data_IF_414739607097
#
_entry.id   IF_414739607097
#
_cell.length_a   1.000
_cell.length_b   1.000
_cell.length_c   1.000
_cell.angle_alpha   90.00
_cell.angle_beta   90.00
_cell.angle_gamma   90.00
#
_symmetry.space_group_name_H-M   'P 1'
#
loop_
_entity.id
_entity.type
_entity.pdbx_description
1 polymer ?
#
# COMPACT_ATOMS: atom_id res chain seq x y z
N UNK A 1 27.57 69.99 27.60
CA UNK A 1 27.02 71.44 28.41
C UNK A 1 26.97 71.63 29.54
N UNK A 2 25.43 71.46 29.58
CA UNK A 2 25.62 71.36 31.07
C UNK A 2 26.05 70.64 32.14
N UNK A 3 26.84 69.40 32.00
CA UNK A 3 27.70 69.09 32.86
C UNK A 3 28.55 69.74 33.55
N UNK A 4 29.31 70.58 32.17
CA UNK A 4 30.18 71.26 32.23
C UNK A 4 30.45 72.33 32.62
N UNK A 5 29.06 73.63 32.70
CA UNK A 5 28.51 74.64 33.58
C UNK A 5 28.87 74.08 34.94
N UNK A 6 27.97 72.84 35.41
CA UNK A 6 27.81 72.72 36.60
C UNK A 6 29.41 71.97 37.17
N UNK A 7 30.37 71.57 36.58
CA UNK A 7 31.62 71.39 36.67
C UNK A 7 32.12 72.97 37.22
N UNK A 8 32.18 73.90 36.20
CA UNK A 8 32.57 75.11 36.31
C UNK A 8 32.23 75.73 37.69
N UNK A 9 30.64 75.74 37.91
CA UNK A 9 30.28 76.49 39.04
C UNK A 9 30.95 75.43 40.35
N UNK A 10 30.93 74.21 40.23
CA UNK A 10 31.75 73.47 41.51
C UNK A 10 33.33 73.96 41.41
N UNK A 11 34.06 74.44 40.43
CA UNK A 11 35.34 74.70 40.71
C UNK A 11 35.53 75.69 41.02
N UNK A 12 35.16 77.30 40.63
CA UNK A 12 35.00 78.37 41.16
C UNK A 12 34.44 78.38 42.00
N UNK A 13 33.79 77.29 43.14
CA UNK A 13 33.30 77.55 44.53
C UNK A 13 34.72 77.02 45.24
N UNK A 14 35.45 75.99 44.64
CA UNK A 14 36.63 75.79 45.81
C UNK A 14 37.73 76.63 45.46
N UNK A 15 37.97 77.40 43.80
CA UNK A 15 38.89 78.16 43.82
C UNK A 15 39.08 79.84 45.18
N UNK A 16 39.81 79.73 45.96
CA UNK A 16 40.32 81.00 46.84
C UNK A 16 40.39 82.14 45.49
N UNK A 17 39.69 83.11 45.64
CA UNK A 17 39.57 84.25 44.88
C UNK A 17 38.73 85.20 45.44
N UNK A 18 38.90 86.72 45.18
CA UNK A 18 38.40 87.82 45.77
C UNK A 18 36.60 87.28 45.74
N UNK A 19 35.41 87.45 46.59
CA UNK A 19 34.49 87.36 46.63
C UNK A 19 33.74 87.99 45.75
N UNK A 20 33.90 89.21 45.39
CA UNK A 20 33.42 90.21 43.84
C UNK A 20 33.80 89.63 42.77
N UNK A 21 35.30 89.11 42.51
CA UNK A 21 34.92 88.17 41.13
C UNK A 21 34.44 87.26 40.83
N UNK A 22 34.09 86.14 42.06
CA UNK A 22 33.72 85.13 42.50
C UNK A 22 32.41 85.50 41.88
N UNK A 23 31.34 85.96 42.31
CA UNK A 23 30.04 86.23 42.35
C UNK A 23 29.84 86.67 41.01
N UNK A 24 30.83 87.66 40.00
CA UNK A 24 30.59 88.15 39.01
C UNK A 24 31.16 86.35 37.78
N UNK A 25 31.51 85.82 37.74
CA UNK A 25 31.93 84.31 37.17
C UNK A 25 30.21 83.65 37.55
N UNK A 26 30.15 83.55 38.39
CA UNK A 26 28.97 82.60 38.83
C UNK A 26 27.57 83.32 38.31
N UNK A 27 27.03 84.77 38.47
CA UNK A 27 25.97 85.10 37.27
C UNK A 27 26.05 84.79 36.29
N UNK A 28 27.51 85.12 35.35
CA UNK A 28 28.00 84.72 34.17
C UNK A 28 27.64 83.16 33.58
N UNK A 29 27.93 82.40 34.49
CA UNK A 29 27.28 80.71 34.62
C UNK A 29 25.66 80.63 34.66
N UNK A 30 25.45 81.32 35.35
CA UNK A 30 23.87 81.40 35.56
C UNK A 30 23.44 81.96 34.64
N UNK A 31 23.47 82.95 34.02
CA UNK A 31 22.74 83.34 32.91
C UNK A 31 23.02 81.93 31.70
N UNK A 32 24.02 81.61 31.50
CA UNK A 32 24.36 80.31 30.57
C UNK A 32 23.48 79.08 30.70
N UNK A 33 23.57 79.13 32.17
CA UNK A 33 22.61 78.20 32.97
C UNK A 33 21.54 78.10 32.63
N UNK A 34 20.61 79.57 32.53
CA UNK A 34 19.09 79.71 32.47
C UNK A 34 18.76 78.83 31.07
N UNK A 35 19.91 78.98 30.05
CA UNK A 35 19.50 78.93 28.77
C UNK A 35 19.32 77.26 28.66
N UNK A 36 20.89 76.45 29.26
CA UNK A 36 21.16 75.41 29.12
C UNK A 36 20.41 74.39 29.57
N UNK A 37 20.21 74.41 30.88
CA UNK A 37 19.20 73.44 32.00
C UNK A 37 18.34 73.27 31.55
N UNK A 38 17.13 74.33 31.23
CA UNK A 38 15.79 74.44 30.26
C UNK A 38 15.53 73.58 29.20
N UNK A 39 16.58 74.05 27.99
CA UNK A 39 16.77 73.11 26.56
C UNK A 39 16.77 71.31 27.17
N UNK A 40 17.60 71.08 28.25
CA UNK A 40 17.92 69.92 28.57
C UNK A 40 17.14 69.09 29.12
N UNK A 41 15.97 69.48 29.68
CA UNK A 41 14.96 69.16 30.78
C UNK A 41 13.75 68.84 29.17
N UNK A 42 13.94 69.68 28.37
CA UNK A 42 13.05 69.83 27.35
C UNK A 42 13.64 68.28 26.32
N UNK A 43 14.67 67.94 26.34
CA UNK A 43 15.02 66.94 25.53
C UNK A 43 15.37 65.76 26.50
N UNK A 44 15.21 65.75 27.47
CA UNK A 44 15.07 64.74 28.26
C UNK A 44 13.83 63.46 28.43
N UNK A 45 12.63 64.55 28.86
CA UNK A 45 11.04 64.91 28.00
C UNK A 45 10.86 64.39 26.64
N UNK A 46 11.08 64.76 25.79
CA UNK A 46 10.87 64.26 24.11
C UNK A 46 11.99 62.88 24.44
N UNK A 47 12.83 62.71 24.57
CA UNK A 47 13.23 61.10 24.47
C UNK A 47 13.03 60.56 25.75
N UNK A 48 12.32 60.85 26.77
CA UNK A 48 11.46 59.93 27.77
C UNK A 48 10.30 59.69 26.90
N UNK A 49 9.39 60.30 26.12
CA UNK A 49 8.52 60.18 25.56
C UNK A 49 8.17 59.26 24.68
N UNK A 50 9.58 59.83 23.53
CA UNK A 50 9.65 58.72 22.30
C UNK A 50 9.88 57.43 23.04
N UNK A 51 11.54 57.13 24.18
CA UNK A 51 11.50 55.52 24.23
C UNK A 51 10.14 54.69 25.11
N UNK A 52 9.56 55.64 25.45
CA UNK A 52 8.58 54.90 25.99
C UNK A 52 7.41 54.38 25.12
N UNK A 53 7.06 55.15 24.01
CA UNK A 53 6.22 55.02 22.76
C UNK A 53 6.99 53.82 21.86
N UNK A 54 8.57 53.37 21.96
CA UNK A 54 9.39 52.58 21.45
C UNK A 54 9.00 51.28 21.94
N UNK A 55 8.86 51.12 23.34
CA UNK A 55 8.36 50.07 24.60
C UNK A 55 7.09 49.88 24.10
N UNK A 56 6.18 50.95 24.26
CA UNK A 56 4.70 50.49 23.75
C UNK A 56 4.56 50.13 22.61
N UNK A 57 5.21 50.09 21.60
CA UNK A 57 5.07 49.33 20.08
C UNK A 57 5.81 48.03 20.34
N UNK A 58 6.56 47.58 20.81
CA UNK A 58 7.27 46.42 21.30
C UNK A 58 6.60 45.37 22.11
N UNK A 59 6.11 46.12 23.15
CA UNK A 59 5.04 45.46 23.62
C UNK A 59 3.31 44.49 22.80
N UNK A 60 3.21 45.49 22.09
CA UNK A 60 1.96 45.93 21.07
C UNK A 60 2.44 45.08 19.96
N UNK A 61 3.25 45.27 19.52
CA UNK A 61 3.63 44.06 17.74
C UNK A 61 4.64 43.62 17.93
N UNK A 62 5.65 43.64 18.51
CA UNK A 62 7.06 42.60 18.57
C UNK A 62 7.08 40.94 19.75
N UNK A 63 6.18 41.75 20.95
CA UNK A 63 6.17 40.94 21.87
C UNK A 63 5.11 39.66 22.00
N UNK A 64 5.28 38.99 21.12
CA UNK A 64 4.64 37.55 20.77
C UNK A 64 5.68 36.35 21.39
N UNK A 65 4.88 35.59 21.99
CA UNK A 65 5.36 34.32 22.77
C UNK A 65 5.53 33.20 21.77
N UNK A 66 4.24 33.33 20.58
CA UNK A 66 4.27 32.37 19.77
C UNK A 66 5.18 32.44 18.22
N UNK A 67 5.19 33.03 18.14
CA UNK A 67 6.06 34.60 16.68
C UNK A 67 7.59 33.73 16.60
N UNK A 68 8.26 33.97 18.12
CA UNK A 68 9.35 34.69 18.12
C UNK A 68 10.17 33.33 18.95
N UNK A 69 11.50 33.23 19.18
CA UNK A 69 12.25 32.08 20.41
C UNK A 69 12.67 32.80 20.95
N UNK A 70 12.01 32.31 22.46
CA UNK A 70 12.35 33.04 24.01
C UNK A 70 13.90 33.46 24.14
N UNK A 71 14.38 33.31 23.81
CA UNK A 71 16.04 33.78 23.84
C UNK A 71 16.15 34.71 22.99
N UNK A 72 15.58 35.45 21.92
CA UNK A 72 15.47 36.66 20.94
C UNK A 72 14.43 37.49 22.17
N UNK A 73 13.93 36.96 22.52
CA UNK A 73 12.77 37.88 23.27
C UNK A 73 13.47 38.91 24.45
N UNK A 74 14.44 37.71 25.49
CA UNK A 74 14.95 38.05 26.27
C UNK A 74 16.34 38.54 25.77
N UNK A 75 17.17 38.66 24.51
CA UNK A 75 17.94 39.72 24.68
C UNK A 75 17.42 40.84 24.13
N UNK A 76 16.60 40.97 22.77
CA UNK A 76 15.74 42.28 23.25
C UNK A 76 15.24 43.11 24.16
N UNK A 77 14.45 42.15 24.96
CA UNK A 77 14.37 43.28 26.54
C UNK A 77 15.74 43.69 27.08
N UNK A 78 16.56 42.82 27.48
CA UNK A 78 18.05 42.90 27.69
C UNK A 78 18.67 44.23 27.25
N UNK A 79 18.50 44.50 25.53
CA UNK A 79 19.04 45.81 25.04
C UNK A 79 18.13 46.72 25.07
N UNK A 80 16.73 46.72 25.95
CA UNK A 80 16.20 47.74 25.91
C UNK A 80 16.50 48.39 27.34
N UNK A 81 16.39 47.43 28.28
CA UNK A 81 16.95 47.57 29.91
C UNK A 81 18.26 48.42 29.34
N UNK A 82 18.95 48.42 28.94
CA UNK A 82 20.50 48.82 28.88
C UNK A 82 20.69 49.84 28.27
N UNK A 83 19.77 50.30 27.01
CA UNK A 83 19.12 51.79 26.78
C UNK A 83 18.70 52.26 27.41
N UNK A 84 17.81 51.93 28.36
CA UNK A 84 17.00 52.56 29.51
C UNK A 84 18.50 53.44 30.23
N UNK A 85 19.05 52.67 30.69
CA UNK A 85 20.13 52.59 31.32
C UNK A 85 20.80 54.25 31.09
N UNK A 86 21.34 54.01 29.57
CA UNK A 86 22.29 54.98 29.41
C UNK A 86 21.74 56.64 28.81
N UNK A 87 20.40 56.35 28.87
CA UNK A 87 19.49 57.66 28.42
C UNK A 87 19.44 57.88 29.75
N UNK A 88 19.45 59.36 29.94
CA UNK A 88 18.89 59.99 31.14
C UNK A 88 17.48 60.29 31.02
N UNK A 89 16.97 59.51 31.26
CA UNK A 89 15.15 59.50 31.19
C UNK A 89 14.76 60.29 32.52
N UNK A 90 13.80 60.55 32.21
CA UNK A 90 12.69 61.00 33.36
C UNK A 90 12.31 59.80 34.63
N UNK A 91 12.23 60.26 35.56
CA UNK A 91 12.00 59.22 36.98
C UNK A 91 11.13 58.46 36.39
N UNK A 92 9.62 58.95 36.12
CA UNK A 92 8.08 58.34 36.03
C UNK A 92 8.48 57.40 34.80
N UNK A 93 9.17 57.50 34.05
CA UNK A 93 9.25 57.08 32.43
C UNK A 93 10.24 55.75 32.66
N UNK A 94 11.34 56.00 33.12
CA UNK A 94 12.03 55.31 33.53
C UNK A 94 11.59 53.67 34.57
N UNK A 95 11.02 54.44 35.18
CA UNK A 95 9.95 53.29 36.34
C UNK A 95 9.12 52.39 35.93
N UNK A 96 7.93 53.43 34.60
CA UNK A 96 7.06 52.69 34.29
C UNK A 96 7.71 52.11 33.01
N UNK A 97 8.69 52.24 32.30
CA UNK A 97 9.27 51.76 31.28
C UNK A 97 10.25 50.27 31.40
N UNK A 98 10.88 50.46 32.72
CA UNK A 98 11.35 49.12 33.51
C UNK A 98 10.24 48.11 33.94
N UNK A 99 9.31 48.41 34.54
CA UNK A 99 7.90 47.80 34.88
C UNK A 99 7.90 46.76 33.69
N UNK A 100 7.29 47.42 33.19
CA UNK A 100 6.57 46.64 31.81
C UNK A 100 7.88 45.54 31.43
N UNK A 101 8.63 45.91 31.10
CA UNK A 101 10.24 45.27 30.91
C UNK A 101 10.41 44.11 31.53
N UNK A 102 9.86 44.02 33.02
CA UNK A 102 10.39 43.49 33.55
C UNK A 102 8.88 42.13 33.93
N UNK A 103 7.81 42.73 33.81
CA UNK A 103 6.54 42.11 33.55
C UNK A 103 6.30 40.86 31.93
N UNK A 104 7.15 41.27 31.00
CA UNK A 104 7.29 40.44 29.92
C UNK A 104 8.62 39.68 29.95
N UNK A 105 9.53 40.04 30.95
CA UNK A 105 10.55 38.98 31.13
C UNK A 105 9.91 37.89 31.78
N UNK A 106 9.42 38.49 32.86
CA UNK A 106 8.85 37.30 33.65
C UNK A 106 7.32 36.50 32.95
N UNK A 107 6.87 37.01 31.52
CA UNK A 107 6.02 36.28 30.84
C UNK A 107 6.48 35.05 29.99
N UNK A 108 7.82 35.69 29.79
CA UNK A 108 8.60 34.77 28.44
C UNK A 108 9.55 33.78 29.86
N UNK A 109 9.94 34.20 30.67
CA UNK A 109 9.99 32.94 31.74
C UNK A 109 9.68 31.90 32.26
N UNK A 110 8.22 32.13 32.65
CA UNK A 110 7.16 31.10 32.70
C UNK A 110 6.91 30.39 31.50
N UNK A 111 6.83 30.89 30.51
CA UNK A 111 6.62 30.22 29.08
C UNK A 111 7.38 29.48 28.70
N UNK A 112 8.55 29.99 28.46
CA UNK A 112 10.24 28.95 28.74
C UNK A 112 10.05 27.56 29.65
N UNK A 113 9.76 27.79 31.08
CA UNK A 113 9.61 27.51 31.77
C UNK A 113 8.48 25.76 31.11
N UNK A 114 7.64 26.34 31.35
CA UNK A 114 6.45 25.75 30.89
C UNK A 114 6.52 24.50 29.87
N UNK A 115 7.38 25.15 28.60
CA UNK A 115 7.39 24.81 27.39
C UNK A 115 8.63 23.44 28.08
N UNK A 116 10.02 23.73 28.79
CA UNK A 116 11.28 22.83 28.73
C UNK A 116 10.22 22.17 29.54
N UNK A 117 8.88 21.98 30.42
CA UNK A 117 8.51 20.93 31.43
C UNK A 117 7.90 19.99 30.06
N UNK A 118 7.18 20.29 29.76
CA UNK A 118 5.99 19.60 27.88
C UNK A 118 6.93 19.08 27.24
N UNK A 119 8.51 19.17 26.71
CA UNK A 119 9.34 18.58 26.41
C UNK A 119 9.83 17.83 26.84
N UNK A 120 10.10 17.32 28.12
CA UNK A 120 10.49 16.56 29.06
C UNK A 120 9.32 15.37 28.90
N UNK A 121 8.32 15.60 29.47
CA UNK A 121 7.23 14.65 29.59
C UNK A 121 7.29 14.24 28.39
N UNK A 122 7.02 15.01 27.12
CA UNK A 122 7.38 14.47 25.67
C UNK A 122 8.43 13.29 25.39
N UNK A 123 9.57 13.44 25.55
CA UNK A 123 10.78 12.48 25.79
C UNK A 123 10.37 11.28 26.53
N UNK A 124 10.17 11.65 27.60
CA UNK A 124 10.46 10.87 28.88
C UNK A 124 9.10 9.36 28.25
N UNK A 125 8.12 10.12 27.32
CA UNK A 125 6.78 9.50 27.02
C UNK A 125 7.13 8.72 25.78
N UNK A 126 8.05 9.01 24.65
CA UNK A 126 8.64 8.92 23.75
C UNK A 126 9.89 7.74 24.25
N UNK A 127 10.19 7.69 24.99
CA UNK A 127 11.25 6.81 25.78
C UNK A 127 10.67 5.16 25.84
N UNK A 128 9.19 5.67 26.68
CA UNK A 128 8.80 4.59 27.17
C UNK A 128 8.17 3.74 26.03
N UNK A 129 7.76 4.34 25.17
CA UNK A 129 7.11 3.70 24.18
C UNK A 129 8.38 3.07 23.02
N UNK A 130 9.25 3.53 23.04
CA UNK A 130 10.92 2.87 22.53
C UNK A 130 11.43 1.69 23.44
N UNK A 131 10.94 1.30 24.38
CA UNK A 131 11.45 0.41 25.22
C UNK A 131 10.10 -0.65 25.16
N UNK A 132 9.48 -0.56 24.78
CA UNK A 132 8.01 -1.43 24.54
C UNK A 132 8.05 -1.90 22.88
N UNK A 133 8.54 -0.81 21.97
CA UNK A 133 9.20 -1.14 20.54
C UNK A 133 10.37 -1.96 20.65
N UNK A 134 11.26 -1.76 21.61
CA UNK A 134 12.65 -2.65 21.56
C UNK A 134 11.80 -3.69 21.94
N UNK A 135 11.02 -4.26 23.19
CA UNK A 135 10.61 -5.74 23.41
C UNK A 135 9.55 -6.59 21.98
N UNK A 136 9.00 -5.61 21.90
CA UNK A 136 8.40 -6.32 20.44
C UNK A 136 9.78 -6.74 19.43
N UNK A 137 10.35 -6.14 19.15
CA UNK A 137 11.47 -6.56 18.12
C UNK A 137 12.25 -7.53 18.64
N UNK A 138 12.50 -7.57 20.05
CA UNK A 138 12.41 -9.16 20.62
C UNK A 138 11.91 -10.11 20.35
N UNK A 139 10.91 -9.84 20.79
CA UNK A 139 9.85 -11.27 20.61
C UNK A 139 9.72 -11.63 19.06
N UNK A 140 9.53 -10.01 18.12
CA UNK A 140 9.69 -10.63 16.71
C UNK A 140 10.69 -11.57 16.46
N UNK A 141 11.62 -11.20 16.69
CA UNK A 141 13.13 -12.26 16.72
C UNK A 141 13.24 -13.96 17.17
N UNK A 142 12.46 -13.73 18.73
CA UNK A 142 12.47 -14.77 19.40
C UNK A 142 11.44 -16.05 18.76
N UNK A 143 9.89 -15.46 18.75
CA UNK A 143 9.17 -15.91 18.77
C UNK A 143 7.64 -15.57 17.63
N UNK A 144 7.57 -16.10 16.56
CA UNK A 144 7.05 -15.88 15.68
C UNK A 144 5.42 -15.83 15.41
N UNK A 145 5.04 -16.04 17.01
CA UNK A 145 3.43 -15.84 16.60
C UNK A 145 2.33 -14.84 16.94
N UNK A 146 2.00 -14.88 15.15
CA UNK A 146 1.34 -13.43 14.88
C UNK A 146 0.31 -12.63 16.19
N UNK A 147 -0.32 -13.84 16.94
CA UNK A 147 -1.15 -13.50 17.91
C UNK A 147 -0.68 -12.73 19.13
N UNK A 148 0.48 -12.92 19.51
CA UNK A 148 1.21 -12.19 20.74
C UNK A 148 1.79 -10.73 20.28
N UNK A 149 2.18 -10.82 18.52
CA UNK A 149 2.84 -9.58 18.08
C UNK A 149 1.65 -8.71 18.11
N UNK A 150 0.57 -9.12 17.81
CA UNK A 150 -0.55 -8.17 17.22
C UNK A 150 -1.16 -7.57 19.02
N UNK A 151 -1.03 -8.52 19.89
CA UNK A 151 -1.82 -7.72 21.50
C UNK A 151 -0.73 -6.66 21.60
N UNK A 152 0.53 -6.68 22.04
CA UNK A 152 1.39 -5.80 22.18
C UNK A 152 1.94 -4.48 21.07
N UNK A 153 1.50 -4.60 20.06
CA UNK A 153 1.39 -3.35 18.86
C UNK A 153 0.12 -3.01 19.52
N UNK A 154 -1.09 -3.48 19.42
CA UNK A 154 -2.63 -2.83 20.43
C UNK A 154 -1.88 -2.32 21.25
N UNK A 155 -1.42 -2.91 22.09
CA UNK A 155 -1.23 -1.94 23.46
C UNK A 155 -0.20 -0.72 23.12
N UNK A 156 0.96 -1.12 22.22
CA UNK A 156 1.34 0.29 22.17
C UNK A 156 0.84 1.33 21.33
N UNK A 157 0.19 1.02 20.52
CA UNK A 157 -1.38 2.31 19.80
C UNK A 157 -1.70 2.31 20.69
N UNK A 158 -2.44 2.31 21.92
CA UNK A 158 -3.61 2.27 22.46
C UNK A 158 -2.47 3.43 23.98
N UNK A 159 -0.91 3.04 24.02
CA UNK A 159 -0.34 4.07 24.74
C UNK A 159 -0.37 5.06 23.88
N UNK A 160 0.05 4.97 22.91
CA UNK A 160 0.33 6.21 21.57
C UNK A 160 -0.48 7.60 21.31
N UNK A 161 -2.32 6.60 21.74
CA UNK A 161 -3.95 7.26 21.54
C UNK A 161 -3.50 7.90 23.15
N UNK A 162 -3.31 7.15 23.66
CA UNK A 162 -3.54 7.69 25.44
C UNK A 162 -2.45 8.96 25.62
N UNK A 163 -1.58 9.01 25.33
CA UNK A 163 -0.35 10.24 25.52
C UNK A 163 -0.52 11.21 24.30
N UNK A 164 -0.49 12.45 24.90
CA UNK A 164 -0.36 13.53 23.99
C UNK A 164 0.71 13.81 23.06
N UNK A 165 1.45 13.19 22.54
CA UNK A 165 2.26 12.82 21.08
C UNK A 165 1.99 14.03 20.26
N UNK A 166 3.39 14.55 20.08
CA UNK A 166 3.24 15.81 18.05
C UNK A 166 3.14 14.52 17.57
N UNK A 167 2.80 15.25 16.03
CA UNK A 167 2.28 14.41 15.27
C UNK A 167 3.89 13.28 14.31
N UNK A 168 4.75 14.27 14.64
CA UNK A 168 6.21 13.89 14.22
C UNK A 168 6.86 12.57 14.59
N UNK A 169 5.93 12.97 16.41
CA UNK A 169 6.69 11.79 16.96
C UNK A 169 6.18 10.73 16.94
N UNK A 170 4.52 10.83 16.69
CA UNK A 170 3.70 9.60 16.25
C UNK A 170 4.15 8.68 15.06
N UNK A 171 4.34 9.92 14.04
CA UNK A 171 4.94 9.56 12.78
C UNK A 171 6.56 8.56 12.96
N UNK A 172 7.02 8.94 13.74
CA UNK A 172 8.10 7.89 13.69
C UNK A 172 8.21 6.90 14.84
N UNK A 173 7.19 6.84 15.67
CA UNK A 173 7.32 5.33 16.82
C UNK A 173 6.55 4.68 15.38
N UNK A 174 5.43 4.80 14.39
CA UNK A 174 4.74 4.13 13.52
C UNK A 174 5.46 3.77 12.91
N UNK A 175 6.68 4.19 12.19
CA UNK A 175 7.85 3.98 11.08
C UNK A 175 8.56 2.82 12.15
N UNK A 176 8.92 2.80 13.50
CA UNK A 176 9.38 2.24 14.29
C UNK A 176 8.81 0.52 14.60
N UNK A 177 7.52 0.78 14.80
CA UNK A 177 7.04 -0.12 15.16
C UNK A 177 6.94 -1.25 13.58
N UNK A 178 6.91 -0.53 11.94
CA UNK A 178 6.80 -1.35 11.12
C UNK A 178 8.40 -1.99 10.72
N UNK A 179 9.48 -1.25 11.56
CA UNK A 179 10.69 -2.09 11.36
C UNK A 179 11.06 -3.21 11.95
N UNK A 180 10.30 -2.41 13.11
CA UNK A 180 10.06 -4.20 13.88
C UNK A 180 9.74 -5.37 13.27
N UNK A 181 8.11 -4.80 12.76
CA UNK A 181 7.74 -5.56 12.30
C UNK A 181 8.25 -6.86 10.31
N UNK A 182 9.20 -6.18 9.99
CA UNK A 182 9.98 -6.47 8.49
C UNK A 182 10.59 -7.72 8.65
N UNK A 183 10.95 -8.69 9.87
CA UNK A 183 11.09 -10.25 9.76
C UNK A 183 9.59 -10.89 9.56
N UNK A 184 8.67 -10.60 10.07
CA UNK A 184 7.51 -11.40 10.00
C UNK A 184 6.94 -11.15 8.50
N UNK A 185 6.57 -9.45 7.62
CA UNK A 185 6.36 -9.39 6.41
C UNK A 185 6.79 -9.93 5.09
N UNK A 186 8.50 -10.42 5.13
CA UNK A 186 9.42 -11.01 5.05
C UNK A 186 9.02 -12.66 5.16
N UNK A 187 8.06 -13.32 6.10
CA UNK A 187 7.71 -14.08 6.48
C UNK A 187 6.59 -15.18 5.49
N UNK A 188 5.98 -14.14 5.86
CA UNK A 188 4.45 -14.16 5.40
C UNK A 188 4.85 -14.22 3.65
N UNK A 189 5.18 -12.98 3.51
CA UNK A 189 5.52 -13.24 1.96
C UNK A 189 6.70 -14.54 1.33
N UNK A 190 7.67 -15.09 1.55
CA UNK A 190 7.83 -16.08 1.52
C UNK A 190 6.84 -17.36 1.58
N UNK A 191 5.86 -17.25 2.30
CA UNK A 191 4.89 -18.41 2.43
C UNK A 191 3.84 -18.58 1.80
N UNK A 192 3.26 -16.70 0.83
CA UNK A 192 2.78 -16.78 0.16
C UNK A 192 3.42 -17.40 -1.30
N UNK A 193 4.95 -16.86 -1.76
CA UNK A 193 4.99 -17.15 -3.00
C UNK A 193 5.36 -18.93 -2.86
N UNK A 194 5.88 -19.26 -1.48
CA UNK A 194 5.81 -21.19 -1.66
C UNK A 194 4.22 -22.02 -1.97
N UNK A 195 3.04 -21.05 -1.27
CA UNK A 195 2.08 -21.49 -1.93
C UNK A 195 2.06 -21.66 -3.30
N UNK A 196 2.08 -20.26 -4.42
CA UNK A 196 2.13 -19.95 -5.59
C UNK A 196 2.84 -20.83 -5.92
N UNK A 197 3.90 -21.64 -5.66
CA UNK A 197 4.94 -22.33 -6.40
C UNK A 197 4.19 -23.41 -5.88
N UNK A 198 3.66 -24.15 -5.14
CA UNK A 198 3.18 -25.41 -4.85
C UNK A 198 1.55 -25.40 -5.80
N UNK A 199 0.97 -24.14 -5.54
CA UNK A 199 -0.18 -24.50 -6.74
C UNK A 199 0.16 -24.78 -8.61
N UNK A 200 1.34 -23.91 -8.81
CA UNK A 200 1.65 -23.59 -10.03
C UNK A 200 2.32 -25.08 -10.29
N UNK A 201 3.34 -25.56 -9.71
CA UNK A 201 3.74 -27.29 -10.05
C UNK A 201 2.70 -28.19 -9.95
N UNK A 202 1.99 -27.90 -9.49
CA UNK A 202 0.72 -29.18 -9.23
C UNK A 202 -0.42 -28.66 -11.02
N UNK A 203 -0.79 -28.05 -11.35
CA UNK A 203 -0.76 -27.20 -12.52
C UNK A 203 -0.07 -27.84 -13.68
N UNK A 204 1.16 -27.50 -13.79
CA UNK A 204 2.16 -27.95 -14.78
C UNK A 204 2.18 -29.09 -14.72
N UNK A 205 2.15 -30.25 -13.59
CA UNK A 205 2.38 -31.81 -13.24
C UNK A 205 0.71 -32.17 -14.23
N UNK A 206 -0.44 -31.70 -14.22
CA UNK A 206 -1.53 -31.44 -14.84
C UNK A 206 -1.43 -31.58 -15.84
N UNK A 207 -1.16 -30.37 -16.37
CA UNK A 207 -0.70 -30.27 -18.03
C UNK A 207 -0.23 -31.11 -19.02
N UNK A 208 1.44 -31.50 -18.08
CA UNK A 208 1.97 -32.06 -18.83
C UNK A 208 1.61 -33.65 -18.76
N UNK A 209 0.88 -34.17 -17.94
CA UNK A 209 0.13 -35.60 -18.19
C UNK A 209 -1.08 -35.53 -19.14
N UNK A 210 -1.82 -34.30 -19.13
CA UNK A 210 -2.92 -33.86 -20.22
C UNK A 210 -2.14 -33.98 -21.65
N UNK A 211 -1.10 -33.30 -21.75
CA UNK A 211 -0.33 -33.69 -23.08
C UNK A 211 -0.08 -34.88 -23.11
N UNK A 212 0.58 -35.59 -22.41
CA UNK A 212 0.62 -36.78 -22.58
C UNK A 212 -0.02 -37.69 -22.97
N UNK A 213 -1.60 -37.64 -22.27
CA UNK A 213 -2.94 -38.16 -22.99
C UNK A 213 -3.10 -37.95 -24.40
N UNK A 214 -2.91 -36.53 -24.96
CA UNK A 214 -3.31 -36.31 -25.84
C UNK A 214 -2.36 -36.73 -27.01
N UNK A 215 -0.85 -37.11 -26.81
CA UNK A 215 -0.06 -37.03 -27.82
C UNK A 215 -0.52 -38.85 -27.95
N UNK A 216 -0.77 -39.85 -27.23
CA UNK A 216 -0.93 -41.10 -27.05
C UNK A 216 -2.44 -41.23 -28.02
N UNK A 217 -3.16 -40.19 -27.54
CA UNK A 217 -4.57 -40.73 -28.67
C UNK A 217 -4.13 -39.96 -30.07
N UNK A 218 -3.42 -39.10 -30.09
CA UNK A 218 -3.13 -38.60 -31.75
C UNK A 218 -2.21 -39.61 -32.29
N UNK A 219 -1.59 -40.30 -31.07
CA UNK A 219 -0.54 -41.45 -32.15
C UNK A 219 -1.22 -42.94 -32.34
N UNK A 220 -2.08 -43.09 -31.70
CA UNK A 220 -3.37 -44.09 -31.77
C UNK A 220 -4.47 -43.38 -33.10
N UNK A 221 -4.60 -42.32 -33.12
CA UNK A 221 -5.89 -42.48 -34.55
C UNK A 221 -4.90 -42.25 -35.75
N UNK A 222 -3.31 -41.76 -35.41
CA UNK A 222 -2.24 -42.19 -36.58
C UNK A 222 -1.97 -43.41 -37.22
N UNK A 223 -2.48 -44.33 -36.33
CA UNK A 223 -1.27 -45.70 -36.54
C UNK A 223 -2.84 -46.77 -36.40
N UNK A 224 -2.98 -46.88 -38.06
CA UNK A 224 -3.80 -47.48 -39.02
C UNK A 224 -3.69 -49.14 -39.08
N UNK A 225 -2.54 -49.64 -38.36
CA UNK A 225 -2.09 -51.08 -38.50
C UNK A 225 -2.12 -51.39 -37.04
N UNK A 226 -2.92 -51.01 -35.90
CA UNK A 226 -3.06 -51.68 -34.92
C UNK A 226 -4.03 -52.90 -35.42
N UNK A 227 -3.64 -53.94 -33.71
CA UNK A 227 -5.16 -54.92 -34.03
C UNK A 227 -6.26 -54.50 -33.15
N UNK A 228 -6.93 -55.02 -33.78
CA UNK A 228 -8.80 -54.99 -32.97
C UNK A 228 -8.09 -54.64 -31.29
N UNK A 229 -8.19 -55.61 -30.90
CA UNK A 229 -7.78 -56.06 -29.35
C UNK A 229 -6.95 -54.91 -28.44
N UNK A 230 -5.57 -54.68 -29.34
CA UNK A 230 -4.75 -53.99 -28.82
C UNK A 230 -5.52 -52.73 -28.27
N UNK A 231 -6.15 -51.82 -29.56
CA UNK A 231 -6.92 -50.30 -29.80
C UNK A 231 -7.70 -50.59 -28.76
N UNK A 232 -8.26 -51.71 -28.34
CA UNK A 232 -9.44 -51.47 -27.22
C UNK A 232 -8.98 -51.58 -25.64
N UNK A 233 -7.53 -52.26 -25.61
CA UNK A 233 -7.01 -52.59 -24.44
C UNK A 233 -6.56 -51.01 -24.50
N UNK A 234 -5.67 -50.18 -24.88
CA UNK A 234 -5.29 -48.97 -24.32
C UNK A 234 -6.20 -48.05 -25.39
N UNK A 235 -7.45 -48.05 -25.21
CA UNK A 235 -8.38 -47.66 -25.15
C UNK A 235 -8.81 -47.20 -23.32
N UNK A 236 -9.19 -48.86 -22.56
CA UNK A 236 -9.36 -48.75 -21.65
C UNK A 236 -8.55 -47.95 -20.54
N UNK A 237 -7.19 -48.44 -20.93
CA UNK A 237 -6.20 -47.61 -20.32
C UNK A 237 -5.86 -45.77 -20.49
N UNK A 238 -6.76 -45.03 -21.54
CA UNK A 238 -6.89 -44.01 -21.36
C UNK A 238 -7.90 -43.32 -20.73
N UNK A 239 -8.97 -44.19 -21.00
CA UNK A 239 -10.37 -44.17 -19.94
C UNK A 239 -9.93 -43.85 -18.46
N UNK A 240 -9.27 -44.49 -18.25
CA UNK A 240 -8.75 -44.90 -16.36
C UNK A 240 -7.64 -44.23 -16.56
N UNK A 241 -6.71 -43.48 -16.81
CA UNK A 241 -5.79 -42.70 -17.09
C UNK A 241 -6.94 -40.83 -17.22
N UNK A 242 -7.80 -40.99 -17.74
CA UNK A 242 -8.67 -39.30 -18.32
C UNK A 242 -9.51 -39.40 -16.54
N UNK A 243 -10.35 -40.91 -16.22
CA UNK A 243 -10.51 -40.11 -14.68
C UNK A 243 -9.96 -40.18 -13.68
N UNK A 244 -8.60 -40.81 -13.81
CA UNK A 244 -7.55 -40.62 -12.29
C UNK A 244 -7.11 -38.48 -12.71
N UNK A 245 -7.39 -38.32 -13.49
CA UNK A 245 -7.42 -37.01 -13.10
C UNK A 245 -8.55 -35.91 -13.78
N UNK A 246 -8.31 -35.34 -12.28
CA UNK A 246 -9.60 -34.40 -12.15
C UNK A 246 -9.88 -32.92 -13.11
N UNK A 247 -10.21 -33.09 -14.35
CA UNK A 247 -9.90 -32.50 -15.75
C UNK A 247 -11.39 -31.56 -16.16
N UNK A 248 -10.95 -29.94 -16.18
CA UNK A 248 -11.84 -29.22 -16.07
C UNK A 248 -12.78 -29.85 -17.27
N UNK A 249 -13.94 -29.17 -17.17
CA UNK A 249 -15.45 -29.75 -18.77
C UNK A 249 -14.93 -29.97 -20.22
N UNK A 250 -13.90 -28.78 -20.08
CA UNK A 250 -13.28 -28.17 -21.28
C UNK A 250 -12.34 -29.71 -21.79
N UNK A 251 -11.90 -29.96 -20.64
CA UNK A 251 -10.23 -30.52 -21.33
C UNK A 251 -10.83 -31.64 -22.06
N UNK A 252 -12.09 -32.20 -21.08
CA UNK A 252 -13.10 -33.62 -21.09
C UNK A 252 -13.59 -33.96 -22.48
N UNK A 253 -14.03 -32.74 -22.68
CA UNK A 253 -14.79 -32.57 -24.01
C UNK A 253 -13.89 -32.79 -25.20
N UNK A 254 -13.04 -32.28 -25.07
CA UNK A 254 -11.96 -32.40 -26.33
C UNK A 254 -11.26 -34.14 -26.39
N UNK A 255 -10.86 -34.54 -25.41
CA UNK A 255 -10.45 -36.05 -25.15
C UNK A 255 -11.51 -36.76 -25.25
N UNK A 256 -13.10 -36.66 -24.81
CA UNK A 256 -14.32 -37.05 -25.26
C UNK A 256 -14.10 -37.36 -27.12
N UNK A 257 -14.01 -36.12 -27.92
CA UNK A 257 -13.91 -36.03 -29.09
C UNK A 257 -13.20 -37.10 -30.05
N UNK A 258 -11.64 -37.02 -29.29
CA UNK A 258 -10.66 -38.05 -30.07
C UNK A 258 -10.93 -39.55 -29.53
N UNK A 259 -11.34 -39.59 -28.27
CA UNK A 259 -11.98 -41.10 -27.96
C UNK A 259 -13.07 -41.53 -29.27
N UNK A 260 -13.78 -40.62 -29.40
CA UNK A 260 -15.12 -40.93 -30.13
C UNK A 260 -14.58 -41.34 -31.81
N UNK A 261 -13.54 -40.44 -31.71
CA UNK A 261 -13.03 -40.96 -32.93
C UNK A 261 -11.73 -42.49 -33.48
N UNK A 262 -11.72 -42.35 -31.95
CA UNK A 262 -10.74 -44.18 -32.06
C UNK A 262 -11.53 -45.21 -31.55
N UNK A 263 -12.89 -44.94 -30.96
CA UNK A 263 -14.52 -45.88 -31.49
C UNK A 263 -14.67 -45.85 -32.47
N UNK A 264 -14.65 -45.18 -33.35
CA UNK A 264 -15.22 -45.14 -34.53
C UNK A 264 -14.11 -46.41 -35.61
N UNK A 265 -13.14 -45.99 -35.30
CA UNK A 265 -12.01 -46.74 -35.80
C UNK A 265 -11.67 -48.44 -35.65
N UNK A 266 -12.26 -48.62 -34.31
CA UNK A 266 -12.40 -49.61 -33.65
C UNK A 266 -13.48 -50.21 -34.27
N UNK A 267 -14.58 -49.79 -34.46
CA UNK A 267 -15.68 -50.39 -35.11
C UNK A 267 -15.58 -50.87 -36.13
N UNK A 268 -15.09 -49.86 -37.35
CA UNK A 268 -14.72 -49.75 -38.72
C UNK A 268 -13.90 -51.44 -38.55
N UNK A 269 -13.00 -51.38 -37.68
CA UNK A 269 -11.95 -52.61 -37.85
C UNK A 269 -12.95 -53.57 -37.59
N UNK A 270 -13.69 -53.79 -36.54
CA UNK A 270 -14.31 -55.09 -35.94
C UNK A 270 -15.36 -55.25 -37.18
N UNK A 271 -16.28 -55.00 -38.05
CA UNK A 271 -17.29 -54.79 -38.80
C UNK A 271 -16.10 -55.56 -39.98
N UNK A 272 -14.82 -54.82 -40.49
CA UNK A 272 -13.78 -55.28 -41.56
C UNK A 272 -13.65 -57.10 -41.45
N UNK A 273 -13.48 -57.12 -39.66
CA UNK A 273 -12.87 -58.50 -39.67
C UNK A 273 -14.24 -59.96 -39.39
N UNK A 274 -14.95 -59.38 -39.50
CA UNK A 274 -16.51 -59.82 -39.21
C UNK A 274 -16.78 -60.22 -40.64
N UNK A 275 -16.66 -59.77 -41.68
CA UNK A 275 -16.83 -59.59 -42.93
C UNK A 275 -16.01 -61.35 -43.93
N UNK A 276 -14.95 -61.41 -42.94
CA UNK A 276 -14.18 -62.13 -43.45
C UNK A 276 -14.36 -63.62 -42.77
N UNK A 277 -15.85 -64.19 -42.52
CA UNK A 277 -16.18 -65.32 -42.01
C UNK A 277 -17.60 -65.94 -42.61
N UNK A 278 -17.02 -67.03 -42.66
CA UNK A 278 -17.95 -68.30 -43.59
C UNK A 278 -19.54 -67.79 -43.66
N UNK A 279 -20.20 -67.29 -42.87
CA UNK A 279 -21.87 -67.09 -43.41
C UNK A 279 -22.12 -65.53 -44.13
N UNK A 280 -21.59 -65.01 -45.29
CA UNK A 280 -21.44 -64.19 -45.09
C UNK A 280 -23.41 -62.91 -44.89
N UNK A 281 -24.49 -63.71 -45.27
CA UNK A 281 -25.64 -63.26 -45.36
C UNK A 281 -26.52 -63.10 -43.74
N UNK A 282 -25.67 -64.06 -42.88
CA UNK A 282 -26.03 -63.39 -41.22
C UNK A 282 -25.46 -62.32 -40.70
N UNK A 283 -23.52 -62.72 -41.20
CA UNK A 283 -22.93 -61.80 -40.64
C UNK A 283 -23.05 -60.34 -41.41
N UNK A 284 -23.59 -60.11 -42.77
CA UNK A 284 -24.02 -58.55 -43.41
C UNK A 284 -25.33 -58.25 -42.53
N UNK A 285 -26.26 -59.00 -41.94
CA UNK A 285 -27.93 -58.67 -41.46
C UNK A 285 -26.50 -58.23 -40.15
N UNK A 286 -26.18 -59.34 -39.34
CA UNK A 286 -25.72 -58.60 -38.05
C UNK A 286 -25.08 -57.27 -38.16
N UNK A 287 -24.17 -56.56 -39.15
CA UNK A 287 -23.43 -55.79 -39.28
C UNK A 287 -24.44 -54.37 -40.08
N UNK A 288 -25.23 -54.95 -40.25
CA UNK A 288 -26.69 -54.20 -40.72
C UNK A 288 -27.20 -53.17 -39.26
N UNK A 289 -27.44 -54.31 -38.35
CA UNK A 289 -28.52 -53.88 -37.01
C UNK A 289 -27.29 -53.02 -36.04
N UNK A 290 -26.05 -53.59 -36.03
CA UNK A 290 -24.81 -52.88 -35.75
C UNK A 290 -24.66 -51.35 -36.04
N UNK A 291 -24.70 -51.18 -37.41
CA UNK A 291 -24.68 -49.89 -37.62
C UNK A 291 -26.03 -49.38 -37.46
N UNK A 292 -27.39 -49.49 -37.48
CA UNK A 292 -28.57 -49.06 -36.99
C UNK A 292 -28.46 -48.38 -35.71
N UNK A 293 -27.89 -49.20 -34.95
CA UNK A 293 -27.48 -48.95 -33.76
C UNK A 293 -26.37 -47.89 -33.19
N UNK A 294 -25.30 -48.10 -33.74
CA UNK A 294 -24.44 -46.84 -33.69
C UNK A 294 -25.61 -45.57 -34.65
N UNK A 295 -26.09 -45.62 -35.43
CA UNK A 295 -26.87 -44.39 -35.90
C UNK A 295 -27.51 -43.81 -35.09
N UNK A 296 -28.09 -44.98 -34.07
CA UNK A 296 -28.99 -43.93 -32.99
C UNK A 296 -28.01 -43.78 -31.81
N UNK A 297 -26.71 -44.18 -31.42
CA UNK A 297 -26.30 -43.66 -30.68
C UNK A 297 -25.09 -42.19 -31.38
N UNK A 298 -24.87 -41.91 -32.43
CA UNK A 298 -24.03 -40.86 -32.69
C UNK A 298 -25.78 -39.38 -33.16
N UNK A 299 -26.82 -40.18 -33.75
CA UNK A 299 -27.68 -39.45 -33.17
C UNK A 299 -28.53 -39.23 -31.88
N UNK A 300 -28.29 -39.85 -31.12
CA UNK A 300 -28.18 -39.28 -29.53
C UNK A 300 -27.27 -38.25 -29.17
N UNK A 301 -26.23 -38.48 -29.48
CA UNK A 301 -25.16 -37.86 -29.44
C UNK A 301 -25.11 -36.10 -29.79
N UNK A 302 -25.38 -36.21 -31.39
CA UNK A 302 -25.36 -35.14 -31.49
C UNK A 302 -26.83 -33.99 -30.81
N UNK A 303 -27.92 -34.65 -30.67
CA UNK A 303 -29.07 -34.23 -30.14
C UNK A 303 -28.82 -33.53 -28.15
N UNK A 304 -27.95 -34.22 -27.78
CA UNK A 304 -27.21 -33.49 -26.46
C UNK A 304 -26.15 -32.67 -26.76
N UNK A 305 -25.33 -32.31 -27.65
CA UNK A 305 -24.12 -31.61 -27.51
C UNK A 305 -25.46 -29.82 -28.31
N UNK A 306 -26.57 -30.66 -28.85
CA UNK A 306 -27.31 -29.24 -29.41
C UNK A 306 -28.47 -28.81 -28.08
N UNK A 307 -28.89 -29.71 -27.37
CA UNK A 307 -28.88 -29.19 -25.95
C UNK A 307 -28.00 -28.58 -25.32
N UNK A 308 -27.19 -28.76 -24.78
CA UNK A 308 -25.92 -27.99 -24.28
C UNK A 308 -25.45 -26.96 -24.87
N UNK A 309 -25.63 -26.86 -26.17
CA UNK A 309 -25.11 -25.25 -27.11
C UNK A 309 -25.97 -24.73 -26.95
N UNK A 310 -27.63 -25.10 -26.96
CA UNK A 310 -28.90 -24.21 -26.28
C UNK A 310 -28.91 -23.52 -25.03
N UNK A 311 -28.24 -24.34 -24.05
CA UNK A 311 -28.23 -23.61 -22.84
C UNK A 311 -27.61 -22.20 -23.03
N UNK A 312 -28.13 -21.03 -22.08
CA UNK A 312 -27.80 -19.41 -22.19
C UNK A 312 -26.58 -19.89 -20.57
N UNK A 313 -25.42 -19.58 -21.50
CA UNK A 313 -24.53 -19.86 -20.57
C UNK A 313 -22.70 -19.94 -21.19
N UNK A 314 -22.60 -20.30 -22.48
CA UNK A 314 -21.39 -20.50 -23.06
C UNK A 314 -20.72 -19.30 -23.54
N UNK A 315 -19.36 -19.73 -23.14
CA UNK A 315 -18.55 -18.70 -23.59
C UNK A 315 -18.30 -18.94 -24.85
N UNK A 316 -18.05 -17.55 -25.76
CA UNK A 316 -17.94 -17.82 -27.48
C UNK A 316 -17.20 -18.75 -28.10
N UNK A 317 -15.97 -19.11 -26.95
CA UNK A 317 -14.72 -20.48 -27.95
C UNK A 317 -15.32 -21.77 -27.01
N UNK A 318 -16.04 -21.51 -26.36
CA UNK A 318 -17.24 -22.72 -25.98
C UNK A 318 -18.15 -22.85 -26.99
N UNK A 319 -18.74 -22.41 -27.24
CA UNK A 319 -19.67 -22.35 -28.09
C UNK A 319 -19.08 -22.85 -29.40
N UNK A 320 -18.26 -21.79 -29.92
CA UNK A 320 -17.71 -22.58 -31.32
C UNK A 320 -17.11 -23.73 -31.11
N UNK A 321 -16.76 -24.08 -30.42
CA UNK A 321 -15.87 -25.77 -29.97
C UNK A 321 -17.41 -26.86 -30.43
N UNK A 322 -18.22 -26.84 -29.25
CA UNK A 322 -19.67 -27.48 -29.75
C UNK A 322 -20.03 -27.54 -30.83
N UNK A 323 -20.21 -26.26 -31.74
CA UNK A 323 -20.68 -26.30 -33.06
C UNK A 323 -19.30 -27.14 -34.00
N UNK A 324 -18.23 -26.96 -33.86
CA UNK A 324 -17.38 -27.52 -34.41
C UNK A 324 -17.19 -29.36 -34.41
N UNK A 325 -17.72 -29.74 -32.89
CA UNK A 325 -18.10 -31.18 -32.59
C UNK A 325 -19.71 -31.20 -33.39
N UNK A 326 -20.72 -30.58 -33.73
CA UNK A 326 -21.92 -30.78 -34.11
C UNK A 326 -21.10 -31.33 -35.32
N UNK A 327 -20.96 -30.19 -36.35
CA UNK A 327 -20.54 -30.08 -37.54
C UNK A 327 -19.46 -31.67 -38.04
N UNK A 328 -18.92 -32.19 -36.90
CA UNK A 328 -17.85 -33.59 -37.36
C UNK A 328 -18.60 -34.91 -37.26
N UNK A 329 -20.08 -34.78 -35.81
CA UNK A 329 -20.64 -35.87 -35.67
C UNK A 329 -21.74 -35.71 -36.65
N UNK A 330 -21.84 -34.71 -37.45
CA UNK A 330 -23.02 -34.65 -38.34
C UNK A 330 -22.57 -35.38 -39.55
N UNK A 331 -21.53 -34.68 -40.24
CA UNK A 331 -20.29 -35.72 -41.23
C UNK A 331 -20.38 -37.12 -40.80
N UNK A 332 -19.88 -37.84 -39.89
CA UNK A 332 -20.12 -39.04 -39.40
C UNK A 332 -21.03 -40.17 -40.00
N UNK A 333 -22.46 -38.96 -39.23
CA UNK A 333 -23.92 -39.80 -39.34
C UNK A 333 -24.09 -39.82 -40.85
N UNK A 334 -23.60 -38.92 -41.40
CA UNK A 334 -23.79 -38.81 -43.00
C UNK A 334 -22.89 -40.38 -43.83
N UNK A 335 -21.96 -40.30 -43.36
CA UNK A 335 -21.19 -41.39 -43.72
C UNK A 335 -21.53 -42.69 -43.65
N UNK A 336 -22.12 -43.29 -41.97
CA UNK A 336 -22.99 -44.10 -41.67
C UNK A 336 -23.95 -44.57 -42.56
N UNK A 337 -25.13 -43.28 -42.70
CA UNK A 337 -26.15 -43.28 -43.52
C UNK A 337 -25.90 -43.64 -44.95
N UNK A 338 -25.10 -43.60 -45.91
CA UNK A 338 -24.00 -43.90 -46.79
C UNK A 338 -24.20 -45.03 -46.87
N UNK A 339 -23.30 -45.65 -45.79
CA UNK A 339 -22.65 -47.17 -45.78
C UNK A 339 -23.93 -48.17 -45.74
N UNK A 340 -24.69 -47.37 -44.50
CA UNK A 340 -26.64 -48.13 -44.54
C UNK A 340 -26.86 -48.81 -45.66
N UNK A 341 -27.21 -47.53 -46.80
CA UNK A 341 -27.79 -47.76 -47.76
C UNK A 341 -27.23 -48.45 -48.59
N UNK A 342 -25.82 -48.82 -48.54
CA UNK A 342 -24.91 -49.47 -50.04
C UNK A 342 -24.86 -51.07 -49.56
N UNK A 343 -25.52 -51.06 -47.61
CA UNK A 343 -25.60 -52.34 -47.29
C UNK A 343 -27.07 -53.31 -47.36
N UNK A 344 -28.04 -51.76 -47.35
CA UNK A 344 -29.36 -52.41 -48.12
C UNK A 344 -29.49 -52.72 -49.54
N UNK A 345 -28.91 -52.02 -50.22
CA UNK A 345 -28.59 -52.12 -51.47
C UNK A 345 -27.68 -53.40 -51.42
N UNK A 346 -26.68 -54.12 -50.78
CA UNK A 346 -25.98 -55.09 -51.30
C UNK A 346 -26.60 -56.73 -50.75
N UNK A 347 -27.42 -56.18 -49.65
CA UNK A 347 -28.36 -57.52 -49.22
C UNK A 347 -29.51 -57.76 -49.59
N UNK A 348 -30.54 -56.69 -50.65
CA UNK A 348 -31.30 -56.89 -51.20
C UNK A 348 -31.18 -57.16 -52.78
N UNK A 349 -29.78 -57.22 -52.82
CA UNK A 349 -29.25 -57.76 -54.53
C UNK A 349 -28.92 -59.22 -53.38
N UNK A 350 -28.63 -59.37 -52.39
CA UNK A 350 -28.40 -61.29 -52.08
C UNK A 350 -30.30 -62.11 -51.67
N UNK A 351 -30.43 -60.98 -51.49
CA UNK A 351 -31.80 -61.63 -51.26
C UNK A 351 -33.00 -61.99 -52.87
N UNK A 352 -32.34 -61.52 -53.67
CA UNK A 352 -33.35 -61.40 -55.16
C UNK A 352 -32.75 -62.52 -56.15
N UNK A 353 -31.60 -62.83 -55.80
CA UNK A 353 -30.75 -64.10 -55.83
C UNK A 353 -30.71 -65.29 -54.82
#
# INVERSE_FOLDING_TARGET
>A
FAARVNSLRKEIIKIHMRISLKNKLLKRLTIIGDVVFPKRKQFIDQISDEFTKLIDCFMSKTFDLHRQPFFVLKEQIKSFQNIAKKFTLNTESFTNCRLKLSECWDKVKIAEKSYKKEKQKSKESVNQIMKKIHNLKSICEKDPNVSVIEKEESEIFNLIKSLELRKEDIKFLKHKIREAKGPIFKKEEIKKIDKLKTVNNKEDIKKTKLEKIKQTLTSLLENKDLNFEELCQEKIQIEKEIEAINLLKFEKLMLEKQLRELNHIIEDKKENVNLNTSDELKNMLAIFENKKKRRLNVKSHVDNLNKELSGSGLDFEKAMLYRDLIDSEKQRLEKIDSEISELEEKIADLESN
#
